data_IF_463781723179
#
_entry.id   IF_463781723179
#
_cell.length_a   1.000
_cell.length_b   1.000
_cell.length_c   1.000
_cell.angle_alpha   90.00
_cell.angle_beta   90.00
_cell.angle_gamma   90.00
#
_symmetry.space_group_name_H-M   'P 1'
#
loop_
_entity.id
_entity.type
_entity.pdbx_description
1 polymer ?
#
# COMPACT_ATOMS: atom_id res chain seq x y z
N UNK A 1 19.24 -8.19 24.72
CA UNK A 1 19.17 -6.69 24.02
C UNK A 1 18.10 -7.21 22.54
N UNK A 2 18.68 -8.24 21.86
CA UNK A 2 18.45 -8.30 20.53
C UNK A 2 16.78 -8.77 20.32
N UNK A 3 15.83 -9.61 21.38
CA UNK A 3 15.07 -10.23 21.09
C UNK A 3 13.36 -9.27 21.12
N UNK A 4 13.69 -8.21 21.77
CA UNK A 4 12.87 -6.61 21.47
C UNK A 4 12.83 -6.29 19.72
N UNK A 5 13.87 -6.19 19.57
CA UNK A 5 14.31 -5.36 18.13
C UNK A 5 13.21 -6.46 17.01
N UNK A 6 14.19 -7.74 17.03
CA UNK A 6 13.53 -8.59 15.99
C UNK A 6 12.10 -9.03 16.02
N UNK A 7 11.33 -8.95 17.07
CA UNK A 7 9.43 -8.39 17.50
C UNK A 7 9.08 -7.27 17.22
N UNK A 8 9.87 -6.20 16.82
CA UNK A 8 9.21 -4.67 16.45
C UNK A 8 9.54 -4.84 14.46
N UNK A 9 10.55 -5.34 14.11
CA UNK A 9 10.72 -4.80 13.28
C UNK A 9 9.81 -6.22 12.50
N UNK A 10 9.41 -7.51 12.89
CA UNK A 10 8.21 -8.52 12.38
C UNK A 10 7.28 -7.49 12.47
N UNK A 11 6.45 -6.88 13.53
CA UNK A 11 5.60 -5.83 13.45
C UNK A 11 5.63 -5.09 12.69
N UNK A 12 6.57 -4.23 12.20
CA UNK A 12 6.67 -3.17 11.69
C UNK A 12 6.17 -3.71 9.88
N UNK A 13 6.49 -4.47 9.47
CA UNK A 13 6.18 -5.06 7.99
C UNK A 13 5.01 -5.90 8.35
N UNK A 14 4.46 -6.30 9.18
CA UNK A 14 3.04 -6.78 9.59
C UNK A 14 2.03 -5.51 9.16
N UNK A 15 2.81 -4.32 9.73
CA UNK A 15 2.09 -3.11 9.75
C UNK A 15 1.52 -2.50 8.30
N UNK A 16 2.78 -2.69 7.72
CA UNK A 16 2.47 -2.03 6.17
C UNK A 16 1.52 -3.07 5.52
N UNK A 17 1.09 -4.26 5.65
CA UNK A 17 -0.06 -5.04 5.26
C UNK A 17 -1.23 -4.62 5.81
N UNK A 18 -1.60 -4.21 6.83
CA UNK A 18 -2.79 -3.83 7.21
C UNK A 18 -2.75 -2.63 6.89
N UNK A 19 -1.67 -1.34 6.36
CA UNK A 19 -2.01 -0.04 6.25
C UNK A 19 -2.19 -0.34 4.43
N UNK A 20 -1.80 -1.57 4.17
CA UNK A 20 -2.59 -1.36 2.58
C UNK A 20 -4.20 -1.96 2.59
N UNK A 21 -4.29 -2.76 3.32
CA UNK A 21 -5.80 -3.05 3.52
C UNK A 21 -6.93 -2.16 3.65
N UNK A 22 -6.39 -1.12 5.14
CA UNK A 22 -6.85 0.11 5.21
C UNK A 22 -7.39 0.88 3.85
N UNK A 23 -5.91 1.03 2.85
CA UNK A 23 -5.82 1.62 1.83
C UNK A 23 -7.14 1.16 0.93
N UNK A 24 -7.13 -0.07 0.81
CA UNK A 24 -7.94 -0.56 0.22
C UNK A 24 -9.69 -0.29 0.07
N UNK A 25 -9.82 -0.11 1.60
CA UNK A 25 -11.02 -0.11 2.01
C UNK A 25 -11.37 1.25 2.30
N UNK A 26 -10.81 2.10 2.24
CA UNK A 26 -11.44 3.51 1.92
C UNK A 26 -11.33 3.76 0.57
N UNK A 27 -10.47 3.06 -0.62
CA UNK A 27 -11.01 3.44 -2.13
C UNK A 27 -12.02 2.47 -2.20
N UNK A 28 -12.26 1.05 -1.38
CA UNK A 28 -14.18 0.77 -2.01
C UNK A 28 -15.46 1.86 -0.91
N UNK A 29 -14.53 2.38 -0.27
CA UNK A 29 -15.77 3.55 0.24
C UNK A 29 -15.72 4.88 -1.01
N UNK A 30 -14.89 5.31 -1.01
CA UNK A 30 -15.09 6.31 -1.91
C UNK A 30 -16.06 5.71 -3.78
N UNK A 31 -15.79 4.40 -3.98
CA UNK A 31 -16.11 4.00 -5.12
C UNK A 31 -17.66 3.55 -4.78
N UNK A 32 -17.77 3.62 -3.47
CA UNK A 32 -19.44 3.33 -3.33
C UNK A 32 -20.16 4.82 -2.58
N UNK A 33 -20.10 5.30 -2.70
CA UNK A 33 -20.47 7.02 -2.23
C UNK A 33 -20.11 7.71 -1.17
N UNK A 34 -18.95 7.03 -0.45
CA UNK A 34 -18.24 7.46 0.83
C UNK A 34 -17.72 9.07 1.23
N UNK A 35 -17.40 9.73 1.69
CA UNK A 35 -16.35 10.18 1.77
C UNK A 35 -15.31 10.60 1.32
N UNK A 36 -14.96 11.70 0.43
CA UNK A 36 -13.36 11.60 -0.06
C UNK A 36 -12.57 12.54 0.47
N UNK A 37 -11.37 11.37 0.87
CA UNK A 37 -10.03 11.55 1.29
C UNK A 37 -8.87 11.51 0.23
N UNK A 38 -8.87 12.56 -0.33
CA UNK A 38 -8.31 12.25 -1.67
C UNK A 38 -6.88 12.21 -1.15
N UNK A 39 -6.42 12.68 0.17
CA UNK A 39 -4.66 11.69 0.69
C UNK A 39 -4.46 10.19 0.35
N UNK A 40 -5.81 9.52 0.36
CA UNK A 40 -5.17 8.18 0.00
C UNK A 40 -4.81 7.81 -1.37
N UNK A 41 -5.40 8.91 -2.40
CA UNK A 41 -4.36 8.67 -3.77
C UNK A 41 -2.97 9.23 -3.35
N UNK A 42 -2.60 9.91 -2.79
CA UNK A 42 -1.17 10.34 -2.61
C UNK A 42 -0.32 8.97 -2.13
N UNK A 43 0.61 8.67 -3.49
CA UNK A 43 2.01 7.73 -3.04
C UNK A 43 2.51 8.17 -1.22
N UNK A 44 3.00 9.55 -1.17
CA UNK A 44 3.38 9.64 0.05
C UNK A 44 2.39 9.57 1.34
N UNK A 45 1.19 10.27 0.59
CA UNK A 45 0.20 10.62 2.20
C UNK A 45 -0.24 9.45 2.37
N UNK A 46 -0.68 8.33 1.86
CA UNK A 46 -1.42 6.89 1.72
C UNK A 46 -0.61 6.54 3.12
N UNK A 47 -1.65 6.12 3.83
CA UNK A 47 -0.99 4.96 4.83
C UNK A 47 -0.15 4.02 4.94
N UNK A 48 0.27 3.37 3.40
CA UNK A 48 1.26 2.44 3.56
C UNK A 48 2.73 3.44 2.59
N UNK A 49 2.41 4.78 2.27
CA UNK A 49 3.45 5.54 1.75
C UNK A 49 4.09 6.55 2.60
N UNK A 50 3.62 6.77 4.15
CA UNK A 50 3.63 7.35 5.38
C UNK A 50 4.52 6.27 5.94
N UNK A 51 3.95 5.44 5.69
CA UNK A 51 5.29 4.21 6.69
C UNK A 51 6.57 3.78 5.80
N UNK A 52 6.32 4.08 4.58
CA UNK A 52 7.40 3.78 3.44
C UNK A 52 8.29 4.55 3.81
N UNK A 53 8.04 6.02 3.73
CA UNK A 53 8.61 7.62 3.43
C UNK A 53 9.36 7.90 4.83
N UNK A 54 8.52 7.30 6.08
CA UNK A 54 8.93 8.02 7.67
C UNK A 54 9.69 6.72 8.54
N UNK A 55 9.67 5.38 8.29
CA UNK A 55 10.40 4.32 8.49
C UNK A 55 11.07 3.80 7.71
N UNK A 56 10.39 2.58 6.81
CA UNK A 56 11.22 1.64 6.06
C UNK A 56 12.27 2.56 5.20
N UNK A 57 12.22 3.53 4.70
CA UNK A 57 13.22 3.86 4.28
C UNK A 57 14.46 4.25 5.10
N UNK A 58 13.98 4.59 6.04
CA UNK A 58 15.06 4.98 7.17
C UNK A 58 15.75 3.71 7.69
N UNK A 59 15.09 2.72 8.05
CA UNK A 59 15.73 1.00 8.71
C UNK A 59 16.09 0.26 7.17
N UNK A 60 15.72 0.36 6.56
CA UNK A 60 15.74 -0.49 5.40
C UNK A 60 16.54 -0.45 3.81
N UNK A 61 16.41 1.04 3.79
CA UNK A 61 16.70 1.90 2.66
C UNK A 61 17.62 1.23 1.75
N UNK A 62 18.80 0.68 2.26
CA UNK A 62 19.61 0.05 1.18
C UNK A 62 19.37 -1.50 0.96
N UNK A 63 18.10 -1.73 1.12
CA UNK A 63 17.48 -3.40 1.06
C UNK A 63 16.15 -2.91 -0.46
N UNK A 64 16.86 -3.72 -1.84
CA UNK A 64 16.46 -3.51 -3.03
C UNK A 64 14.96 -3.94 -2.98
N UNK A 65 14.44 -4.37 -2.06
CA UNK A 65 12.85 -4.40 -1.60
C UNK A 65 12.19 -3.46 -1.17
N UNK A 66 12.59 -2.28 -0.49
CA UNK A 66 12.28 -1.10 -0.45
C UNK A 66 11.54 -0.42 -1.44
N UNK A 67 12.60 -0.65 -2.20
CA UNK A 67 12.47 0.36 -3.52
C UNK A 67 11.02 -0.28 -4.31
N UNK A 68 11.49 -1.84 -4.41
CA UNK A 68 10.19 -2.12 -5.28
C UNK A 68 8.96 -1.99 -4.43
N UNK A 69 8.77 -2.05 -2.91
CA UNK A 69 7.85 -1.97 -2.27
C UNK A 69 7.44 0.17 -2.81
N UNK A 70 8.34 0.85 -2.74
CA UNK A 70 8.00 2.08 -3.28
C UNK A 70 8.01 2.39 -5.16
N UNK A 71 7.76 1.72 -6.00
CA UNK A 71 7.04 1.30 -7.15
C UNK A 71 6.24 1.06 -7.22
N UNK A 72 5.50 -0.46 -6.24
CA UNK A 72 4.36 -0.91 -6.32
C UNK A 72 3.13 0.34 -5.56
N UNK A 73 3.19 0.43 -4.33
CA UNK A 73 2.91 1.76 -4.02
C UNK A 73 2.20 3.47 -4.90
N UNK A 74 3.20 3.29 -6.22
CA UNK A 74 2.79 4.21 -7.07
C UNK A 74 2.10 3.69 -8.12
N UNK A 75 2.39 2.81 -8.77
CA UNK A 75 1.24 1.80 -9.55
C UNK A 75 0.14 2.22 -8.88
N UNK A 76 -0.07 1.19 -7.55
CA UNK A 76 -1.44 1.27 -6.82
C UNK A 76 -2.36 2.84 -6.64
N UNK A 77 -1.37 3.60 -6.62
CA UNK A 77 -1.98 5.01 -6.56
C UNK A 77 -2.52 5.66 -7.63
N UNK A 78 -1.74 5.11 -8.74
CA UNK A 78 -1.66 5.37 -10.06
C UNK A 78 -3.13 4.71 -10.83
N UNK A 79 -3.34 3.61 -10.23
CA UNK A 79 -4.46 2.46 -10.70
C UNK A 79 -5.62 3.39 -10.00
N UNK A 80 -5.33 3.74 -8.52
CA UNK A 80 -6.48 4.77 -7.87
C UNK A 80 -7.16 5.23 -8.15
N UNK A 81 -6.35 6.58 -8.89
CA UNK A 81 -6.23 7.74 -9.19
C UNK A 81 -7.69 7.43 -10.65
N UNK A 82 -7.10 6.96 -11.48
CA UNK A 82 -7.97 5.88 -12.69
C UNK A 82 -9.65 5.31 -12.35
N UNK A 83 -9.40 4.97 -11.49
CA UNK A 83 -10.73 3.92 -10.53
C UNK A 83 -11.72 5.25 -9.96
N UNK A 84 -11.33 6.40 -9.48
CA UNK A 84 -11.79 7.54 -9.19
C UNK A 84 -12.49 8.47 -10.10
N UNK A 85 -11.59 8.26 -11.01
CA UNK A 85 -11.64 9.58 -12.17
C UNK A 85 -12.99 8.75 -12.78
N UNK A 86 -13.34 7.34 -13.14
CA UNK A 86 -14.12 6.56 -14.12
C UNK A 86 -15.36 6.92 -12.84
N UNK A 87 -15.30 6.97 -11.36
CA UNK A 87 -16.52 6.98 -10.58
C UNK A 87 -16.97 8.91 -11.14
N UNK A 88 -15.66 9.99 -10.64
CA UNK A 88 -16.15 11.14 -10.80
C UNK A 88 -16.99 11.29 -12.52
N UNK A 89 -16.87 10.45 -13.52
CA UNK A 89 -17.48 10.45 -14.72
C UNK A 89 -18.65 9.60 -14.69
N UNK A 90 -19.28 9.37 -13.58
CA UNK A 90 -20.56 8.39 -13.63
C UNK A 90 -20.37 7.04 -13.96
N UNK A 91 -18.82 6.89 -14.69
CA UNK A 91 -18.80 5.14 -15.22
C UNK A 91 -18.62 4.23 -14.03
N UNK A 92 -19.53 3.97 -13.17
CA UNK A 92 -19.63 3.56 -11.97
C UNK A 92 -19.06 1.73 -11.79
N UNK A 93 -19.57 1.16 -13.18
CA UNK A 93 -19.45 -0.02 -12.87
C UNK A 93 -17.92 -0.55 -13.67
N UNK A 94 -17.30 0.76 -14.56
CA UNK A 94 -15.61 0.20 -14.91
C UNK A 94 -15.16 0.62 -14.04
N UNK A 95 -15.13 1.75 -13.16
CA UNK A 95 -14.34 2.22 -11.78
C UNK A 95 -14.99 1.45 -10.56
N UNK A 96 -15.65 0.26 -10.28
CA UNK A 96 -15.63 -0.76 -9.23
C UNK A 96 -15.25 -2.55 -9.84
N UNK A 97 -15.22 -2.67 -11.00
CA UNK A 97 -14.98 -3.69 -12.10
C UNK A 97 -13.78 -4.03 -11.64
N UNK A 98 -12.85 -2.32 -12.16
CA UNK A 98 -11.37 -2.28 -11.97
C UNK A 98 -10.73 -2.51 -10.90
N UNK A 99 -11.62 -2.50 -9.25
CA UNK A 99 -11.05 -2.46 -8.29
C UNK A 99 -10.46 -4.36 -8.07
N UNK A 100 -10.56 -5.29 -8.72
CA UNK A 100 -9.94 -6.54 -9.26
C UNK A 100 -8.75 -6.48 -9.69
N UNK A 101 -8.15 -5.29 -10.46
CA UNK A 101 -6.86 -5.53 -10.62
C UNK A 101 -5.74 -4.44 -9.33
N UNK A 102 -6.45 -4.38 -8.27
CA UNK A 102 -5.63 -4.19 -7.48
C UNK A 102 -5.50 -5.54 -6.45
N UNK A 103 -5.95 -6.55 -6.73
CA UNK A 103 -5.60 -7.95 -6.41
C UNK A 103 -4.83 -8.51 -6.37
N UNK A 104 -3.97 -8.43 -7.89
CA UNK A 104 -3.01 -8.57 -7.92
C UNK A 104 -1.64 -7.85 -7.42
N UNK A 105 -1.62 -6.37 -7.25
CA UNK A 105 -1.08 -5.62 -6.73
C UNK A 105 -0.40 -5.80 -5.01
N UNK A 106 -2.11 -6.55 -4.58
CA UNK A 106 -1.63 -6.99 -3.21
C UNK A 106 -0.87 -7.90 -3.08
N UNK A 107 -1.26 -8.95 -4.15
CA UNK A 107 0.06 -9.96 -4.11
C UNK A 107 1.22 -9.87 -4.44
N UNK A 108 1.59 -9.36 -5.38
CA UNK A 108 2.89 -8.59 -5.67
C UNK A 108 3.34 -7.65 -4.57
N UNK A 109 2.76 -7.03 -3.67
CA UNK A 109 2.90 -6.21 -2.47
C UNK A 109 3.47 -7.60 -1.08
N UNK A 110 2.72 -8.36 -0.98
CA UNK A 110 2.91 -9.40 -0.70
C UNK A 110 4.16 -10.39 -0.24
N UNK A 111 4.18 -10.55 -1.51
CA UNK A 111 5.65 -11.06 -1.59
C UNK A 111 6.55 -10.53 -1.90
N UNK A 112 6.80 -9.46 -2.15
CA UNK A 112 7.69 -8.42 -2.10
C UNK A 112 8.40 -8.07 -0.26
N UNK A 113 6.97 -7.87 0.69
CA UNK A 113 7.15 -7.48 2.23
C UNK A 113 7.46 -9.06 2.59
N UNK A 114 7.16 -10.36 1.88
CA UNK A 114 7.60 -11.66 2.60
C UNK A 114 9.35 -11.73 2.84
N UNK A 115 10.10 -11.21 1.08
CA UNK A 115 11.63 -11.10 0.64
C UNK A 115 12.00 -10.31 1.72
N UNK A 116 11.52 -9.21 1.84
CA UNK A 116 12.11 -7.91 2.87
C UNK A 116 12.11 -8.56 4.19
N UNK A 117 10.70 -9.28 4.73
CA UNK A 117 10.64 -9.72 6.18
C UNK A 117 12.02 -10.87 6.31
N UNK A 118 12.04 -11.92 5.58
CA UNK A 118 13.37 -12.82 5.25
C UNK A 118 14.71 -12.57 5.19
N UNK A 119 14.94 -11.63 4.58
CA UNK A 119 16.22 -10.77 4.12
C UNK A 119 16.55 -9.79 5.41
N UNK A 120 15.87 -9.52 6.22
CA UNK A 120 16.09 -8.15 7.20
C UNK A 120 15.68 -9.40 8.70
N UNK A 121 15.61 -10.42 8.56
CA UNK A 121 15.44 -11.41 9.76
C UNK A 121 14.34 -10.78 10.91
N UNK A 122 13.21 -9.98 10.27
CA UNK A 122 11.94 -9.00 10.58
C UNK A 122 10.54 -10.10 10.23
#
# INVERSE_FOLDING_TARGET
MLYNQVNLDRFDIQQARIKFILFKSKLRAILYGGGMDESILSARENALGQWLYNDALKKYGTVPEVREIEKQNLAITSKAKGLVNLYKLGKIDEARTGLRDLDQNEEELNRILGVLQERTGA
#
